data_IF_925783284835
#
_entry.id   IF_925783284835
#
_cell.length_a   1.000
_cell.length_b   1.000
_cell.length_c   1.000
_cell.angle_alpha   90.00
_cell.angle_beta   90.00
_cell.angle_gamma   90.00
#
_symmetry.space_group_name_H-M   'P 1'
#
loop_
_entity.id
_entity.type
_entity.pdbx_description
1 polymer ?
#
# COMPACT_ATOMS: atom_id res chain seq x y z
N UNK A 1 6.51 8.07 -24.35
CA UNK A 1 6.27 6.79 -23.74
C UNK A 1 7.22 6.06 -23.71
N UNK A 2 8.26 5.35 -24.02
CA UNK A 2 9.57 4.75 -23.56
C UNK A 2 10.56 5.61 -22.50
N UNK A 3 10.31 7.20 -22.51
CA UNK A 3 11.26 8.13 -21.72
C UNK A 3 10.31 8.00 -20.55
N UNK A 4 9.15 8.21 -20.33
CA UNK A 4 8.20 7.52 -18.99
C UNK A 4 8.86 6.43 -18.51
N UNK A 5 8.64 5.43 -19.16
CA UNK A 5 8.81 4.13 -18.84
C UNK A 5 9.95 4.09 -18.07
N UNK A 6 11.17 4.36 -18.32
CA UNK A 6 12.73 4.51 -18.22
C UNK A 6 12.68 5.47 -16.84
N UNK A 7 11.48 6.38 -16.72
CA UNK A 7 11.72 7.22 -15.81
C UNK A 7 11.11 6.76 -14.66
N UNK A 8 10.00 6.03 -14.47
CA UNK A 8 9.12 5.70 -13.30
C UNK A 8 9.63 3.81 -12.83
N UNK A 9 10.14 3.55 -13.60
CA UNK A 9 11.39 2.58 -13.42
C UNK A 9 12.33 3.01 -12.27
N UNK A 10 13.32 3.70 -13.58
CA UNK A 10 14.33 4.16 -12.48
C UNK A 10 13.99 5.09 -10.59
N UNK A 11 12.60 5.39 -10.86
CA UNK A 11 11.33 6.03 -9.33
C UNK A 11 11.89 4.83 -8.25
N UNK A 12 10.91 3.76 -9.07
CA UNK A 12 10.76 2.91 -8.12
C UNK A 12 12.11 2.12 -7.70
N UNK A 13 12.85 1.94 -8.44
CA UNK A 13 14.12 0.89 -8.46
C UNK A 13 14.83 1.08 -7.44
N UNK A 14 14.95 1.64 -6.56
CA UNK A 14 15.84 1.91 -5.40
C UNK A 14 15.05 0.80 -4.25
N UNK A 15 13.47 1.11 -3.91
CA UNK A 15 12.66 0.72 -3.09
C UNK A 15 12.55 -1.09 -3.47
N UNK A 16 12.59 -1.44 -4.43
CA UNK A 16 13.06 -3.44 -4.83
C UNK A 16 14.51 -3.48 -4.66
N UNK A 17 14.96 -3.04 -4.84
CA UNK A 17 16.82 -2.83 -4.91
C UNK A 17 17.09 -3.19 -2.84
N UNK A 18 16.66 -2.07 -2.58
CA UNK A 18 16.30 -2.74 -0.81
C UNK A 18 15.43 -3.65 -0.61
N UNK A 19 14.17 -3.75 -1.05
CA UNK A 19 13.64 -5.54 -0.86
C UNK A 19 14.41 -6.41 -1.15
N UNK A 20 15.32 -6.73 -2.16
CA UNK A 20 15.83 -7.43 -2.32
C UNK A 20 17.34 -7.70 -1.76
N UNK A 21 17.85 -6.49 -1.27
CA UNK A 21 19.00 -6.67 -0.22
C UNK A 21 18.38 -7.23 1.21
N UNK A 22 17.28 -7.19 1.51
CA UNK A 22 17.04 -7.54 2.66
C UNK A 22 16.63 -9.23 2.97
N UNK A 23 16.13 -9.28 1.55
CA UNK A 23 16.13 -10.70 1.25
C UNK A 23 17.34 -11.28 1.08
N UNK A 24 17.85 -11.24 0.32
CA UNK A 24 19.46 -11.48 0.18
C UNK A 24 20.23 -12.09 1.74
N UNK A 25 20.02 -10.76 2.78
CA UNK A 25 20.37 -10.40 3.87
C UNK A 25 20.12 -11.12 4.78
N UNK A 26 18.66 -11.31 4.86
CA UNK A 26 18.02 -12.51 6.08
C UNK A 26 18.37 -13.79 5.28
N UNK A 27 18.32 -14.42 4.17
CA UNK A 27 18.86 -15.72 3.29
C UNK A 27 20.25 -16.02 4.14
N UNK A 28 21.24 -15.24 3.96
CA UNK A 28 22.54 -15.71 4.49
C UNK A 28 22.71 -15.43 6.14
N UNK A 29 21.47 -14.73 6.93
CA UNK A 29 21.68 -14.63 8.15
C UNK A 29 22.40 -13.92 8.35
N UNK A 30 22.50 -13.02 8.15
CA UNK A 30 23.04 -11.46 8.40
C UNK A 30 22.25 -10.43 8.36
N UNK A 31 21.39 -9.88 9.54
CA UNK A 31 21.91 -10.23 11.00
C UNK A 31 21.17 -11.30 11.54
N UNK A 32 21.45 -11.45 12.20
CA UNK A 32 20.94 -13.13 13.04
C UNK A 32 19.35 -13.47 12.78
N UNK A 33 18.44 -14.05 12.69
CA UNK A 33 17.08 -14.41 12.58
C UNK A 33 16.08 -13.42 13.18
N UNK A 34 16.47 -13.65 14.90
CA UNK A 34 16.21 -12.38 16.05
C UNK A 34 16.06 -10.92 15.46
N UNK A 35 17.34 -10.62 14.95
CA UNK A 35 16.86 -9.00 14.62
C UNK A 35 15.70 -9.35 14.15
N UNK A 36 15.47 -9.48 12.44
CA UNK A 36 14.56 -9.15 11.90
C UNK A 36 12.95 -8.71 12.68
N UNK A 37 12.80 -10.04 13.70
CA UNK A 37 11.55 -9.73 14.24
C UNK A 37 11.67 -8.84 15.52
N UNK A 38 12.44 -7.82 16.34
CA UNK A 38 12.82 -7.22 16.86
C UNK A 38 12.77 -5.43 15.61
N UNK A 39 13.96 -5.58 14.54
CA UNK A 39 13.34 -4.63 13.74
C UNK A 39 11.66 -4.20 12.98
N UNK A 40 10.92 -5.87 13.31
CA UNK A 40 9.63 -5.77 12.59
C UNK A 40 9.10 -4.64 13.52
N UNK A 41 9.09 -5.25 14.62
CA UNK A 41 8.03 -4.21 15.89
C UNK A 41 8.80 -3.01 15.39
N UNK A 42 9.92 -2.47 15.72
CA UNK A 42 10.24 -1.00 15.82
C UNK A 42 10.06 -0.22 14.28
N UNK A 43 10.29 -1.10 13.18
CA UNK A 43 9.85 -0.32 11.85
C UNK A 43 7.76 -0.44 11.98
N UNK A 44 6.84 -1.37 12.89
CA UNK A 44 5.48 -1.39 12.79
C UNK A 44 5.67 0.13 13.85
N UNK A 45 5.76 -0.19 14.99
CA UNK A 45 5.46 0.91 16.08
C UNK A 45 6.02 2.39 15.90
N UNK A 46 6.80 2.40 15.18
CA UNK A 46 8.02 3.68 15.19
C UNK A 46 7.92 4.50 14.02
N UNK A 47 8.49 3.57 12.95
CA UNK A 47 8.88 4.17 12.11
C UNK A 47 7.94 4.37 11.10
N UNK A 48 6.55 3.50 11.14
CA UNK A 48 5.70 3.32 9.68
C UNK A 48 5.02 4.72 10.56
N UNK A 49 4.35 4.75 11.80
CA UNK A 49 3.71 6.32 12.54
C UNK A 49 4.61 7.12 12.36
N UNK A 50 6.41 7.37 12.32
CA UNK A 50 6.82 8.76 11.92
C UNK A 50 6.94 9.43 11.16
N UNK A 51 7.18 7.91 9.54
CA UNK A 51 7.05 8.29 8.65
C UNK A 51 5.71 8.62 8.08
N UNK A 52 4.71 8.31 8.51
CA UNK A 52 3.36 8.72 8.08
C UNK A 52 3.38 10.14 8.78
N UNK A 53 3.95 10.61 9.90
CA UNK A 53 3.74 12.23 10.73
C UNK A 53 4.44 13.05 9.47
N UNK A 54 5.30 12.57 9.08
CA UNK A 54 6.50 13.24 8.44
C UNK A 54 5.63 13.71 7.22
N UNK A 55 5.29 12.93 6.24
CA UNK A 55 4.57 13.43 5.09
C UNK A 55 3.47 13.97 5.53
N UNK A 56 2.61 13.45 6.47
CA UNK A 56 1.53 14.27 6.75
C UNK A 56 1.36 16.04 7.18
N UNK A 57 2.60 16.36 8.08
CA UNK A 57 2.93 17.47 8.24
C UNK A 57 3.33 18.42 7.41
N UNK A 58 3.79 17.69 5.60
CA UNK A 58 4.42 18.74 4.91
C UNK A 58 3.24 19.12 3.71
N UNK A 59 2.23 18.71 3.99
CA UNK A 59 1.54 18.59 2.81
C UNK A 59 0.50 20.02 2.84
N UNK A 60 0.33 20.84 2.33
CA UNK A 60 -0.11 22.33 1.97
C UNK A 60 -1.41 21.84 1.34
N UNK A 61 -2.45 21.60 2.12
CA UNK A 61 -4.03 21.65 1.60
C UNK A 61 -4.20 23.03 1.20
N UNK A 62 -4.80 23.11 0.05
CA UNK A 62 -5.76 24.04 -0.33
C UNK A 62 -7.31 23.60 -0.09
N UNK A 63 -8.40 24.37 0.12
CA UNK A 63 -9.15 24.28 -0.16
C UNK A 63 -10.28 23.17 -1.36
N UNK A 64 -9.68 24.04 -2.01
CA UNK A 64 -10.03 23.25 -3.64
C UNK A 64 -9.36 21.75 -3.38
N UNK A 65 -8.02 21.50 -3.51
CA UNK A 65 -7.00 20.02 -3.48
C UNK A 65 -7.85 19.23 -2.56
N UNK A 66 -8.27 19.77 -1.10
CA UNK A 66 -8.73 18.54 -0.54
C UNK A 66 -10.14 18.17 -1.07
N UNK A 67 -11.09 19.01 -1.58
CA UNK A 67 -12.64 18.58 -2.30
C UNK A 67 -11.72 17.63 -3.41
N UNK A 68 -10.96 17.82 -4.24
CA UNK A 68 -10.64 17.07 -5.25
C UNK A 68 -10.06 15.89 -4.90
N UNK A 69 -9.28 15.54 -3.79
CA UNK A 69 -8.79 14.30 -3.33
C UNK A 69 -9.75 13.42 -3.08
N UNK A 70 -10.88 14.24 -1.98
CA UNK A 70 -11.83 13.18 -2.04
C UNK A 70 -12.84 12.83 -2.66
N UNK A 71 -12.94 13.91 -3.51
CA UNK A 71 -13.78 13.26 -4.98
C UNK A 71 -13.29 12.14 -5.46
N UNK A 72 -11.80 12.09 -6.14
CA UNK A 72 -10.63 10.78 -6.38
C UNK A 72 -11.20 9.98 -5.62
N UNK A 73 -10.55 9.56 -4.33
CA UNK A 73 -10.45 8.95 -3.34
C UNK A 73 -12.01 7.91 -2.99
N UNK A 74 -12.81 8.68 -2.82
CA UNK A 74 -14.37 8.09 -2.34
C UNK A 74 -14.97 7.44 -3.41
N UNK A 75 -14.72 8.10 -4.70
CA UNK A 75 -15.44 7.87 -6.41
C UNK A 75 -14.47 6.22 -6.14
N UNK A 76 -13.24 6.65 -6.18
CA UNK A 76 -12.39 5.23 -6.31
C UNK A 76 -12.76 3.83 -5.21
N UNK A 77 -13.03 4.38 -4.55
CA UNK A 77 -13.21 3.13 -3.34
C UNK A 77 -14.45 3.18 -3.41
N UNK A 78 -15.76 3.58 -3.85
CA UNK A 78 -17.16 3.37 -4.18
C UNK A 78 -17.18 2.67 -5.39
N UNK A 79 -16.72 2.86 -6.41
CA UNK A 79 -16.26 1.88 -7.60
C UNK A 79 -15.70 0.69 -7.24
N UNK A 80 -14.81 0.68 -6.56
CA UNK A 80 -14.02 -0.69 -6.27
C UNK A 80 -14.67 -1.53 -5.30
N UNK A 81 -15.19 -0.84 -4.37
CA UNK A 81 -16.77 -1.73 -3.42
C UNK A 81 -17.90 -2.15 -4.36
N UNK A 82 -18.48 -1.37 -5.16
CA UNK A 82 -19.20 -1.95 -5.73
C UNK A 82 -19.25 -2.91 -6.58
N UNK A 83 -17.97 -2.66 -7.51
CA UNK A 83 -17.73 -3.62 -8.37
C UNK A 83 -17.35 -4.85 -7.62
N UNK A 84 -16.50 -4.80 -6.53
CA UNK A 84 -16.88 -6.70 -5.55
C UNK A 84 -17.66 -7.01 -4.85
N UNK A 85 -18.62 -6.42 -4.99
CA UNK A 85 -20.18 -6.22 -4.32
C UNK A 85 -20.97 -7.20 -5.33
N UNK A 86 -20.86 -6.72 -6.66
CA UNK A 86 -21.60 -7.25 -8.22
C UNK A 86 -20.63 -8.34 -8.20
N UNK A 87 -19.65 -8.49 -8.54
CA UNK A 87 -18.99 -9.78 -8.91
C UNK A 87 -19.46 -11.09 -7.60
N UNK A 88 -18.99 -10.58 -6.60
CA UNK A 88 -19.23 -11.24 -5.78
C UNK A 88 -20.82 -12.20 -6.01
N UNK A 89 -21.70 -11.27 -5.89
CA UNK A 89 -23.34 -11.88 -6.68
C UNK A 89 -23.20 -12.19 -7.78
N UNK A 90 -22.69 -11.89 -9.02
CA UNK A 90 -22.50 -12.78 -9.99
C UNK A 90 -21.84 -14.09 -9.85
N UNK A 91 -20.90 -14.28 -9.64
CA UNK A 91 -20.19 -15.20 -9.23
C UNK A 91 -20.75 -16.75 -8.00
N UNK A 92 -21.94 -16.15 -7.47
CA UNK A 92 -23.16 -16.77 -6.63
C UNK A 92 -22.06 -17.24 -5.48
N UNK A 93 -20.95 -16.69 -4.69
CA UNK A 93 -20.37 -16.63 -3.89
C UNK A 93 -21.14 -16.59 -2.49
N UNK A 94 -20.62 -17.29 -2.07
CA UNK A 94 -21.31 -16.96 -0.43
C UNK A 94 -21.13 -15.90 0.91
N UNK A 95 -22.06 -15.45 1.66
CA UNK A 95 -21.85 -13.96 2.12
C UNK A 95 -20.58 -14.13 2.94
N UNK A 96 -20.02 -15.00 3.00
CA UNK A 96 -18.47 -14.94 3.61
C UNK A 96 -17.35 -14.83 2.86
N UNK A 97 -17.33 -15.38 1.86
CA UNK A 97 -16.22 -14.99 0.72
C UNK A 97 -16.45 -14.03 0.06
N UNK A 98 -17.44 -13.21 -0.33
CA UNK A 98 -17.50 -11.92 -1.06
C UNK A 98 -17.76 -11.10 -0.30
N UNK A 99 -17.84 -10.86 0.89
CA UNK A 99 -17.24 -10.06 1.98
C UNK A 99 -15.83 -10.03 2.20
N UNK A 100 -15.41 -10.57 2.06
CA UNK A 100 -13.57 -10.90 1.92
C UNK A 100 -13.21 -10.08 1.16
N UNK A 101 -13.56 -10.82 0.05
CA UNK A 101 -13.04 -10.14 -1.52
C UNK A 101 -13.83 -8.72 -1.26
N UNK A 102 -14.61 -8.42 -1.16
CA UNK A 102 -14.56 -7.02 -0.97
C UNK A 102 -13.58 -6.15 0.47
N UNK A 103 -13.50 -6.70 1.48
CA UNK A 103 -12.60 -5.72 2.38
C UNK A 103 -11.31 -6.03 1.06
N UNK A 104 -11.15 -7.07 1.03
CA UNK A 104 -9.69 -6.78 0.20
C UNK A 104 -9.24 -6.00 -1.11
N UNK A 105 -10.41 -6.21 -1.54
CA UNK A 105 -10.30 -4.98 -2.84
C UNK A 105 -10.31 -3.28 -2.19
N UNK A 106 -11.45 -3.12 -1.20
CA UNK A 106 -11.67 -1.48 -0.63
C UNK A 106 -10.54 -1.28 0.37
N UNK A 107 -9.67 -2.25 0.81
CA UNK A 107 -8.55 -1.81 1.58
C UNK A 107 -7.31 -1.51 0.83
N UNK A 108 -6.65 -0.15 0.90
CA UNK A 108 -5.79 0.36 0.38
C UNK A 108 -4.70 0.01 1.79
N UNK A 109 -4.03 -1.41 1.52
CA UNK A 109 -2.67 -2.08 2.15
C UNK A 109 -1.88 -0.98 1.08
N UNK A 110 -1.26 -0.42 1.36
CA UNK A 110 -0.19 0.10 1.05
C UNK A 110 0.81 0.00 1.90
#
# INVERSE_FOLDING_TARGET
>A
VLSNFIEIFLLISPVFILIILGNLLRRVRVPDLSFWHVSDKLIYWVLIPALLFHHVSQITLSSTMLANYAVVILSGLFVVTTLSFIAGKVFGYTPQIWTSVMQGAARHNA
#
